data_IF_441407054347
#
_entry.id   IF_441407054347
#
_cell.length_a   1.000
_cell.length_b   1.000
_cell.length_c   1.000
_cell.angle_alpha   90.00
_cell.angle_beta   90.00
_cell.angle_gamma   90.00
#
_symmetry.space_group_name_H-M   'P 1'
#
loop_
_entity.id
_entity.type
_entity.pdbx_description
1 polymer ?
#
# COMPACT_ATOMS: atom_id res chain seq x y z
N UNK A 1 -3.91 11.93 57.73
CA UNK A 1 -3.38 12.88 56.73
C UNK A 1 -3.57 11.69 55.07
N UNK A 2 -4.86 11.66 54.88
CA UNK A 2 -4.55 10.84 53.44
C UNK A 2 -4.52 12.18 52.81
N UNK A 3 -3.09 11.98 51.66
CA UNK A 3 -2.93 12.46 50.28
C UNK A 3 -3.52 11.94 49.43
N UNK A 4 -5.01 12.57 48.73
CA UNK A 4 -6.06 12.29 48.22
C UNK A 4 -5.67 12.76 46.90
N UNK A 5 -4.61 12.12 45.85
CA UNK A 5 -4.17 12.05 44.41
C UNK A 5 -5.92 12.66 43.60
N UNK A 6 -5.81 13.47 43.80
CA UNK A 6 -7.16 14.20 42.58
C UNK A 6 -6.62 15.02 41.14
N UNK A 7 -5.53 14.32 41.34
CA UNK A 7 -4.67 15.25 39.82
C UNK A 7 -5.02 13.80 38.92
N UNK A 8 -5.70 12.42 39.50
CA UNK A 8 -5.65 11.50 38.72
C UNK A 8 -7.48 11.67 37.77
N UNK A 9 -7.94 11.59 38.36
CA UNK A 9 -9.63 11.17 37.81
C UNK A 9 -9.76 11.57 36.30
N UNK A 10 -9.37 13.11 36.04
CA UNK A 10 -9.78 13.49 34.52
C UNK A 10 -9.17 12.90 33.57
N UNK A 11 -7.48 12.22 33.67
CA UNK A 11 -7.09 11.62 32.47
C UNK A 11 -7.71 9.75 32.22
N UNK A 12 -8.37 9.50 34.00
CA UNK A 12 -8.77 8.38 33.22
C UNK A 12 -9.92 8.34 32.31
N UNK A 13 -11.14 9.09 32.59
CA UNK A 13 -12.26 9.34 31.87
C UNK A 13 -11.55 9.98 30.37
N UNK A 14 -10.71 10.39 30.33
CA UNK A 14 -10.55 10.93 28.73
C UNK A 14 -9.52 9.57 28.23
N UNK A 15 -9.12 8.75 28.90
CA UNK A 15 -8.20 7.54 28.51
C UNK A 15 -9.42 6.59 27.90
N UNK A 16 -10.42 6.43 28.94
CA UNK A 16 -12.01 5.45 28.52
C UNK A 16 -12.39 5.98 26.90
N UNK A 17 -12.32 7.23 27.10
CA UNK A 17 -13.47 7.78 25.91
C UNK A 17 -12.40 7.46 24.69
N UNK A 18 -11.58 7.85 24.91
CA UNK A 18 -10.25 7.74 23.05
C UNK A 18 -10.49 5.82 22.76
N UNK A 19 -10.48 5.26 24.19
CA UNK A 19 -10.52 3.44 23.49
C UNK A 19 -12.01 3.51 23.23
N UNK A 20 -12.77 3.86 23.69
CA UNK A 20 -14.09 3.84 23.03
C UNK A 20 -14.13 4.10 21.43
N UNK A 21 -13.53 5.38 21.31
CA UNK A 21 -13.71 6.13 20.14
C UNK A 21 -13.16 5.49 19.10
N UNK A 22 -11.54 4.67 19.39
CA UNK A 22 -10.79 4.06 18.70
C UNK A 22 -11.43 2.60 18.11
N UNK A 23 -11.99 1.83 19.61
CA UNK A 23 -13.13 0.80 18.96
C UNK A 23 -13.70 1.26 18.31
N UNK A 24 -14.65 2.14 17.89
CA UNK A 24 -15.96 1.75 17.49
C UNK A 24 -15.44 2.43 15.36
N UNK A 25 -14.20 2.79 15.46
CA UNK A 25 -13.73 3.40 14.67
C UNK A 25 -12.90 2.12 13.82
N UNK A 26 -12.05 1.42 14.72
CA UNK A 26 -11.58 0.40 14.37
C UNK A 26 -12.58 -0.78 13.52
N UNK A 27 -13.92 -0.92 14.24
CA UNK A 27 -14.87 -1.69 14.13
C UNK A 27 -15.56 -1.47 12.71
N UNK A 28 -16.13 0.10 12.38
CA UNK A 28 -16.63 0.77 11.21
C UNK A 28 -15.76 0.83 9.86
N UNK A 29 -14.86 0.93 10.26
CA UNK A 29 -13.62 1.47 9.14
C UNK A 29 -12.67 0.45 9.36
N UNK A 30 -11.96 -0.66 10.07
CA UNK A 30 -11.25 -1.01 10.05
C UNK A 30 -11.11 -2.12 9.19
N UNK A 31 -12.02 -2.39 7.76
CA UNK A 31 -12.32 -3.34 7.37
C UNK A 31 -11.47 -2.79 6.08
N UNK A 32 -11.87 -1.56 5.85
CA UNK A 32 -11.38 -0.40 4.88
C UNK A 32 -9.67 -0.06 4.69
N UNK A 33 -9.37 -0.19 6.31
CA UNK A 33 -7.80 -0.14 6.22
C UNK A 33 -7.34 -1.58 5.98
N UNK A 34 -8.12 -2.67 6.38
CA UNK A 34 -7.06 -3.75 6.26
C UNK A 34 -7.27 -4.32 4.55
N UNK A 35 -8.18 -3.51 3.80
CA UNK A 35 -8.39 -3.92 2.25
C UNK A 35 -6.60 -3.00 1.73
N UNK A 36 -6.98 -1.69 2.44
CA UNK A 36 -6.15 -0.85 1.23
C UNK A 36 -4.24 -1.28 1.93
N UNK A 37 -4.28 -1.82 3.27
CA UNK A 37 -2.82 -2.50 3.73
C UNK A 37 -2.79 -3.87 2.84
N UNK A 38 -3.95 -4.64 2.52
CA UNK A 38 -3.29 -5.93 1.92
C UNK A 38 -3.10 -5.72 0.39
N UNK A 39 -3.81 -5.03 0.11
CA UNK A 39 -3.93 -4.30 -1.66
C UNK A 39 -2.37 -3.76 -1.89
N UNK A 40 -1.84 -3.01 -0.67
CA UNK A 40 -0.53 -2.48 -0.50
C UNK A 40 0.75 -3.44 -0.55
N UNK A 41 0.34 -4.23 0.09
CA UNK A 41 1.46 -5.33 0.70
C UNK A 41 1.44 -6.15 -1.19
N UNK A 42 -0.04 -6.46 -1.38
CA UNK A 42 0.16 -7.07 -2.93
C UNK A 42 1.33 -6.44 -3.78
N UNK A 43 1.07 -4.70 -3.92
CA UNK A 43 1.95 -4.04 -5.00
C UNK A 43 2.76 -4.06 -4.35
N UNK A 44 3.90 -4.31 -3.18
CA UNK A 44 4.93 -4.92 -3.35
C UNK A 44 5.50 -5.25 -3.89
N UNK A 45 4.47 -6.89 -4.17
CA UNK A 45 4.70 -7.70 -5.00
C UNK A 45 4.61 -7.62 -6.56
N UNK A 46 4.50 -6.65 -7.19
CA UNK A 46 4.10 -6.06 -8.24
C UNK A 46 4.65 -6.59 -9.23
N UNK A 47 6.43 -6.82 -9.22
CA UNK A 47 7.04 -6.99 -10.55
C UNK A 47 7.00 -8.54 -10.32
N UNK A 48 7.36 -9.48 -9.33
CA UNK A 48 6.73 -11.40 -9.54
C UNK A 48 5.24 -11.30 -10.15
N UNK A 49 4.32 -10.45 -9.73
CA UNK A 49 2.73 -10.70 -9.77
C UNK A 49 2.56 -10.46 -11.27
N UNK A 50 3.41 -9.60 -12.28
CA UNK A 50 3.34 -9.07 -13.37
C UNK A 50 3.85 -9.93 -14.50
N UNK A 51 4.76 -10.55 -14.12
CA UNK A 51 5.61 -11.58 -14.33
C UNK A 51 4.77 -12.83 -14.58
N UNK A 52 4.32 -13.53 -13.17
CA UNK A 52 3.21 -14.64 -13.33
C UNK A 52 2.19 -14.62 -14.17
N UNK A 53 1.42 -12.99 -14.76
CA UNK A 53 0.01 -13.24 -14.81
C UNK A 53 1.02 -12.47 -16.92
N UNK A 54 2.09 -12.39 -16.78
CA UNK A 54 1.84 -12.11 -18.79
C UNK A 54 3.17 -12.69 -19.02
N UNK A 55 4.00 -13.77 -18.10
CA UNK A 55 4.76 -14.30 -18.46
C UNK A 55 6.47 -13.71 -18.36
N UNK A 56 7.12 -14.61 -17.97
CA UNK A 56 8.44 -14.09 -18.16
C UNK A 56 9.42 -13.53 -19.40
N UNK A 57 9.00 -13.98 -20.41
CA UNK A 57 9.32 -14.06 -21.54
C UNK A 57 8.84 -12.46 -22.32
N UNK A 58 7.47 -12.18 -21.49
CA UNK A 58 7.36 -10.95 -22.51
C UNK A 58 8.38 -9.51 -21.98
N UNK A 59 8.19 -9.78 -20.72
CA UNK A 59 9.27 -9.01 -19.81
C UNK A 59 10.76 -9.04 -19.81
N UNK A 60 11.37 -9.77 -20.27
CA UNK A 60 12.43 -10.04 -20.47
C UNK A 60 13.08 -9.86 -21.63
N UNK A 61 14.55 -9.43 -22.28
CA UNK A 61 15.12 -9.27 -22.67
C UNK A 61 15.03 -10.89 -23.39
N UNK A 62 15.28 -11.49 -24.88
CA UNK A 62 15.10 -12.82 -25.68
C UNK A 62 17.41 -12.85 -25.36
N UNK A 63 17.74 -11.88 -25.47
CA UNK A 63 19.28 -12.04 -25.67
C UNK A 63 20.00 -10.69 -25.27
N UNK A 64 21.28 -10.92 -24.21
CA UNK A 64 21.58 -9.47 -24.29
C UNK A 64 22.31 -8.87 -25.39
N UNK A 65 22.09 -7.10 -25.40
CA UNK A 65 22.30 -6.46 -26.52
C UNK A 65 24.94 -6.92 -26.68
N UNK A 66 24.55 -6.30 -28.18
CA UNK A 66 25.97 -6.29 -28.18
C UNK A 66 26.42 -5.25 -27.37
N UNK A 67 27.46 -5.07 -26.77
CA UNK A 67 28.27 -3.63 -25.97
C UNK A 67 27.94 -2.64 -26.94
N UNK A 68 27.77 -1.47 -26.39
CA UNK A 68 27.48 -0.32 -27.36
C UNK A 68 26.29 -0.06 -28.08
N UNK A 69 25.51 -1.00 -28.19
CA UNK A 69 24.28 -1.21 -28.89
C UNK A 69 23.57 0.34 -28.69
N UNK A 70 23.06 0.83 -29.35
CA UNK A 70 22.11 2.20 -29.27
C UNK A 70 20.51 1.34 -29.67
N UNK A 71 19.74 2.15 -28.53
CA UNK A 71 18.34 1.77 -28.28
C UNK A 71 17.44 2.21 -29.47
N UNK A 72 16.53 1.21 -30.24
CA UNK A 72 15.72 2.06 -31.17
C UNK A 72 15.05 2.97 -30.98
N UNK A 73 14.88 3.85 -31.62
CA UNK A 73 13.95 5.02 -31.28
C UNK A 73 12.62 4.75 -30.57
N UNK A 74 12.01 5.67 -30.02
CA UNK A 74 10.50 5.61 -29.51
C UNK A 74 9.60 5.65 -30.75
N UNK A 75 9.55 6.00 -31.77
CA UNK A 75 8.59 6.38 -33.47
C UNK A 75 8.94 4.28 -33.58
N UNK A 76 10.57 3.88 -33.53
CA UNK A 76 10.18 2.75 -34.20
C UNK A 76 9.70 2.05 -33.44
N UNK A 77 9.65 1.66 -32.01
CA UNK A 77 8.99 1.21 -31.29
C UNK A 77 7.75 0.81 -31.39
N UNK A 78 6.96 2.35 -31.29
CA UNK A 78 5.20 2.71 -31.47
C UNK A 78 5.38 2.06 -32.46
N UNK A 79 5.44 2.10 -34.16
CA UNK A 79 5.39 1.69 -35.52
C UNK A 79 4.93 0.34 -34.98
N UNK A 80 6.51 -0.43 -34.71
CA UNK A 80 6.70 -1.97 -34.91
C UNK A 80 4.90 -2.49 -34.09
N UNK A 81 4.68 -1.99 -32.86
CA UNK A 81 3.92 -2.53 -31.91
C UNK A 81 2.61 -1.95 -32.74
N UNK A 82 2.34 -0.36 -33.54
CA UNK A 82 1.14 -0.16 -34.81
C UNK A 82 0.78 -1.96 -35.27
N UNK A 83 1.89 -1.94 -36.14
CA UNK A 83 1.86 -3.20 -37.08
C UNK A 83 1.63 -4.42 -36.93
N UNK A 84 2.34 -5.10 -35.31
CA UNK A 84 2.17 -6.41 -35.04
C UNK A 84 0.63 -6.26 -34.24
N UNK A 85 0.10 -5.49 -33.68
CA UNK A 85 -0.94 -6.08 -32.78
C UNK A 85 -2.21 -4.49 -33.24
N UNK A 86 -2.90 -5.21 -33.88
CA UNK A 86 -4.27 -4.46 -34.46
C UNK A 86 -5.12 -4.33 -33.37
N UNK A 87 -4.93 -5.18 -31.92
CA UNK A 87 -6.07 -4.76 -31.25
C UNK A 87 -6.03 -3.04 -30.67
N UNK A 88 -5.06 -2.34 -31.03
CA UNK A 88 -4.63 -1.26 -30.37
C UNK A 88 -5.76 -0.27 -31.30
N UNK A 89 -6.36 0.21 -30.55
CA UNK A 89 -7.67 1.38 -31.78
C UNK A 89 -6.69 2.50 -31.68
N UNK A 90 -5.62 2.98 -31.11
CA UNK A 90 -4.68 3.60 -31.31
C UNK A 90 -3.23 3.79 -30.60
N UNK A 91 -1.99 3.83 -30.82
CA UNK A 91 -0.80 3.98 -29.91
C UNK A 91 -0.67 5.23 -29.09
N UNK A 92 -0.88 5.66 -27.58
CA UNK A 92 -0.82 6.67 -27.15
C UNK A 92 0.80 7.03 -26.47
N UNK A 93 1.91 6.73 -26.66
CA UNK A 93 2.99 6.71 -26.26
C UNK A 93 3.97 5.67 -26.19
N UNK A 94 4.67 5.25 -25.76
CA UNK A 94 6.31 4.91 -25.20
C UNK A 94 6.57 5.02 -24.14
N UNK A 95 7.06 3.88 -23.04
CA UNK A 95 8.33 3.87 -22.23
C UNK A 95 9.38 3.38 -22.55
N UNK A 96 10.58 3.73 -22.26
CA UNK A 96 11.92 2.74 -22.10
C UNK A 96 12.12 2.05 -21.20
N UNK A 97 12.62 1.02 -21.69
CA UNK A 97 13.23 -0.08 -20.73
C UNK A 97 13.03 0.26 -19.01
N UNK A 98 12.57 -0.65 -17.92
CA UNK A 98 12.85 -0.56 -16.50
C UNK A 98 12.21 1.59 -16.75
N UNK A 99 11.33 2.02 -17.56
CA UNK A 99 10.78 3.22 -16.91
C UNK A 99 9.28 3.01 -16.55
N UNK A 100 8.99 3.98 -15.11
CA UNK A 100 7.39 3.52 -15.35
C UNK A 100 6.74 2.52 -14.37
N UNK A 101 5.63 2.31 -14.34
CA UNK A 101 5.25 1.42 -13.04
C UNK A 101 5.04 -0.09 -13.31
N UNK A 102 5.30 -0.42 -14.32
CA UNK A 102 5.58 -2.09 -15.35
C UNK A 102 6.84 -1.74 -15.41
N UNK A 103 8.01 -2.58 -14.29
CA UNK A 103 8.62 -3.11 -14.75
C UNK A 103 9.42 -4.51 -16.04
N UNK A 104 9.87 -3.81 -16.87
CA UNK A 104 10.49 -5.09 -17.67
C UNK A 104 11.96 -4.25 -18.32
N UNK A 105 12.14 -5.24 -19.10
CA UNK A 105 13.77 -4.90 -19.93
C UNK A 105 13.52 -4.63 -20.99
N UNK A 106 12.50 -4.92 -21.56
CA UNK A 106 11.75 -4.19 -22.85
C UNK A 106 11.26 -2.62 -22.94
N UNK A 107 11.20 -1.96 -24.29
CA UNK A 107 10.31 -1.02 -23.97
C UNK A 107 9.11 -1.34 -23.91
N UNK A 108 7.74 -0.55 -23.61
CA UNK A 108 6.50 -0.31 -23.28
C UNK A 108 6.07 0.83 -24.39
N UNK A 109 5.00 -0.08 -24.95
CA UNK A 109 3.71 0.85 -25.91
C UNK A 109 2.52 0.42 -25.23
N UNK A 110 1.89 1.83 -25.13
CA UNK A 110 0.77 1.25 -24.62
C UNK A 110 -0.67 2.61 -25.36
N UNK A 111 -1.73 1.89 -25.59
CA UNK A 111 -2.95 2.52 -25.88
C UNK A 111 -4.18 2.40 -25.81
N UNK A 112 -4.78 2.33 -26.17
CA UNK A 112 -6.72 2.16 -26.00
C UNK A 112 -6.58 1.01 -26.71
N UNK A 113 -7.67 -0.34 -26.28
CA UNK A 113 -8.32 -1.29 -27.22
C UNK A 113 -8.95 -1.08 -27.97
N UNK A 114 -9.33 -1.82 -29.07
CA UNK A 114 -10.76 -1.96 -29.71
C UNK A 114 -11.77 -2.44 -29.62
N UNK A 115 -12.77 -1.95 -29.01
CA UNK A 115 -14.05 -2.15 -28.66
C UNK A 115 -14.43 -2.36 -27.48
N UNK A 116 -12.95 -1.79 -26.25
CA UNK A 116 -12.94 -1.97 -24.67
C UNK A 116 -12.13 -0.69 -24.34
N UNK A 117 -13.32 -0.52 -23.23
CA UNK A 117 -12.56 0.40 -22.39
C UNK A 117 -11.38 0.17 -21.64
N UNK A 118 -10.39 -0.01 -21.92
CA UNK A 118 -8.88 -0.58 -21.43
C UNK A 118 -7.97 -0.43 -22.15
N UNK A 119 -7.17 0.04 -21.42
CA UNK A 119 -5.28 -0.23 -22.04
C UNK A 119 -4.77 -1.03 -22.38
N UNK A 120 -4.14 -1.36 -23.66
CA UNK A 120 -3.67 -2.17 -23.79
C UNK A 120 -1.80 -2.06 -23.49
N UNK A 121 -1.33 -3.41 -23.46
CA UNK A 121 -0.03 -3.10 -23.50
C UNK A 121 0.93 -4.24 -24.29
N UNK A 122 1.81 -3.74 -25.35
CA UNK A 122 2.75 -4.39 -25.53
C UNK A 122 4.35 -4.24 -25.58
N UNK A 123 4.90 -4.93 -25.78
CA UNK A 123 6.36 -5.24 -25.02
C UNK A 123 7.09 -5.56 -26.35
N UNK A 124 7.93 -4.51 -26.74
CA UNK A 124 9.11 -4.68 -27.78
C UNK A 124 10.50 -4.43 -27.40
N UNK A 125 11.17 -5.06 -27.85
CA UNK A 125 12.49 -5.64 -27.77
C UNK A 125 13.18 -3.53 -28.40
N UNK A 126 13.84 -3.33 -27.06
CA UNK A 126 14.23 -1.74 -26.87
C UNK A 126 15.36 -1.61 -28.04
N UNK A 127 15.52 -2.49 -28.98
CA UNK A 127 17.69 -2.38 -29.59
C UNK A 127 16.54 -2.69 -31.19
N UNK A 128 15.77 -4.19 -31.52
CA UNK A 128 15.78 -4.13 -32.82
C UNK A 128 14.03 -4.05 -33.17
N UNK A 129 13.57 -3.07 -31.83
CA UNK A 129 12.13 -2.56 -32.22
C UNK A 129 10.98 -4.08 -32.62
N UNK A 130 11.61 -5.45 -32.39
CA UNK A 130 10.57 -6.46 -32.35
C UNK A 130 9.50 -6.87 -31.18
N UNK A 131 8.46 -6.83 -31.97
CA UNK A 131 7.09 -7.33 -31.08
C UNK A 131 7.56 -8.46 -30.16
N UNK A 132 7.32 -8.42 -28.51
CA UNK A 132 7.54 -9.60 -27.78
C UNK A 132 6.23 -10.20 -27.23
N UNK A 133 5.21 -9.14 -26.62
CA UNK A 133 3.97 -9.29 -26.40
C UNK A 133 2.91 -8.64 -26.45
N UNK A 134 1.69 -8.68 -26.00
CA UNK A 134 0.59 -7.97 -25.87
C UNK A 134 -0.56 -8.24 -24.86
N UNK A 135 -0.75 -7.18 -24.29
CA UNK A 135 -1.95 -8.23 -22.96
C UNK A 135 -2.66 -6.76 -22.94
N UNK A 136 -3.75 -7.43 -22.04
CA UNK A 136 -4.83 -5.64 -21.47
C UNK A 136 -4.61 -5.78 -20.26
N UNK A 137 -4.26 -4.64 -19.67
CA UNK A 137 -3.61 -3.76 -18.66
C UNK A 137 -4.95 -4.33 -17.62
N UNK A 138 -6.04 -3.77 -17.89
CA UNK A 138 -7.24 -3.82 -17.16
C UNK A 138 -7.47 -5.26 -16.11
N UNK A 139 -7.23 -6.26 -17.34
CA UNK A 139 -7.60 -7.76 -17.41
C UNK A 139 -6.94 -8.17 -16.10
N UNK A 140 -5.76 -7.81 -15.44
CA UNK A 140 -4.47 -8.11 -14.90
C UNK A 140 -4.84 -7.72 -13.78
N UNK A 141 -4.56 -9.06 -12.43
CA UNK A 141 -4.87 -8.94 -11.11
C UNK A 141 -4.06 -7.66 -10.77
N UNK A 142 -3.30 -7.53 -11.42
CA UNK A 142 -1.87 -6.48 -10.73
C UNK A 142 -3.03 -4.99 -10.89
N UNK A 143 -3.73 -4.64 -12.08
CA UNK A 143 -4.54 -3.43 -11.97
C UNK A 143 -5.68 -3.58 -11.55
N UNK A 144 -6.42 -4.75 -10.68
CA UNK A 144 -7.38 -4.71 -9.65
C UNK A 144 -6.81 -4.43 -8.54
N UNK A 145 -5.71 -4.92 -8.20
CA UNK A 145 -5.00 -4.33 -6.99
C UNK A 145 -4.41 -3.22 -6.67
N UNK A 146 -3.66 -2.76 -7.64
CA UNK A 146 -3.49 -1.32 -8.32
C UNK A 146 -5.25 -0.18 -8.19
N UNK A 147 -6.26 -0.55 -8.61
CA UNK A 147 -7.57 0.14 -8.48
C UNK A 147 -7.77 0.01 -7.11
N UNK A 148 -8.11 -1.35 -6.43
CA UNK A 148 -8.11 -1.35 -5.05
C UNK A 148 -7.35 -0.46 -4.19
N UNK A 149 -5.84 -0.25 -4.40
CA UNK A 149 -5.48 0.76 -3.49
C UNK A 149 -5.31 1.97 -3.30
N UNK A 150 -5.48 2.69 -4.61
CA UNK A 150 -5.57 3.63 -5.15
C UNK A 150 -6.87 4.56 -5.83
N UNK A 151 -7.92 3.90 -5.72
CA UNK A 151 -9.10 4.49 -5.49
C UNK A 151 -10.39 3.54 -4.98
N UNK A 152 -10.06 2.38 -4.24
CA UNK A 152 -11.32 1.64 -3.45
C UNK A 152 -12.10 0.90 -4.29
N UNK A 153 -11.73 0.62 -5.82
CA UNK A 153 -12.27 0.33 -6.93
C UNK A 153 -13.65 1.20 -7.08
N UNK A 154 -13.21 2.57 -6.55
CA UNK A 154 -14.57 3.61 -7.70
C UNK A 154 -13.80 4.71 -7.99
N UNK A 155 -14.69 4.88 -9.46
CA UNK A 155 -14.10 5.69 -9.95
C UNK A 155 -13.49 7.21 -10.07
N UNK A 156 -12.25 7.47 -10.88
CA UNK A 156 -12.07 8.95 -11.16
C UNK A 156 -11.36 9.39 -9.71
N UNK A 157 -11.75 10.59 -9.68
CA UNK A 157 -11.57 11.37 -8.50
C UNK A 157 -12.11 11.07 -6.80
N UNK A 158 -13.02 10.53 -7.01
CA UNK A 158 -14.27 10.14 -5.67
C UNK A 158 -12.99 8.84 -5.30
N UNK A 159 -12.70 8.12 -6.06
CA UNK A 159 -11.84 6.81 -5.05
C UNK A 159 -10.53 7.60 -4.74
N UNK A 160 -9.97 8.48 -5.14
CA UNK A 160 -8.75 9.46 -4.59
C UNK A 160 -8.82 9.86 -3.62
N UNK A 161 -10.20 10.72 -3.50
CA UNK A 161 -10.73 11.44 -2.13
C UNK A 161 -10.82 10.44 -1.00
N UNK A 162 -11.65 9.25 -1.52
CA UNK A 162 -12.18 8.19 -0.28
C UNK A 162 -10.69 7.56 0.13
N UNK A 163 -9.39 6.91 -0.89
CA UNK A 163 -8.31 6.41 -0.41
C UNK A 163 -7.89 7.85 0.75
N UNK A 164 -7.74 8.99 0.01
CA UNK A 164 -6.68 9.88 1.22
C UNK A 164 -7.65 10.31 2.40
N UNK A 165 -9.27 10.26 2.52
CA UNK A 165 -9.65 10.53 3.50
C UNK A 165 -9.89 9.38 4.86
N UNK A 166 -9.49 8.28 3.88
CA UNK A 166 -9.82 6.69 4.67
C UNK A 166 -7.91 6.71 5.43
N UNK A 167 -6.79 7.68 4.52
CA UNK A 167 -5.70 7.51 5.07
C UNK A 167 -5.73 8.53 6.83
N UNK A 168 -6.38 9.82 6.63
CA UNK A 168 -6.34 10.79 7.02
C UNK A 168 -6.83 10.17 8.60
N UNK A 169 -7.96 9.52 8.35
CA UNK A 169 -9.02 8.85 9.86
C UNK A 169 -7.65 7.59 10.66
N UNK A 170 -7.47 6.89 9.32
CA UNK A 170 -5.96 6.07 10.08
C UNK A 170 -5.07 7.38 10.24
N UNK A 171 -4.21 7.23 9.90
CA UNK A 171 -3.86 8.58 10.72
C UNK A 171 -4.14 9.38 11.71
N UNK A 172 -5.07 9.91 11.85
CA UNK A 172 -5.53 10.07 13.21
C UNK A 172 -5.65 9.17 13.93
N UNK A 173 -6.60 7.88 14.08
CA UNK A 173 -6.22 6.68 14.81
C UNK A 173 -4.73 6.23 15.05
N UNK A 174 -3.73 6.41 14.43
CA UNK A 174 -2.64 5.98 14.73
C UNK A 174 -1.82 6.90 15.76
N UNK A 175 -2.05 8.47 16.05
CA UNK A 175 -1.56 9.36 16.61
C UNK A 175 -2.33 9.37 18.10
N UNK A 176 -3.77 8.84 17.93
CA UNK A 176 -4.30 8.70 19.06
C UNK A 176 -3.56 7.36 19.88
N UNK A 177 -3.54 6.16 19.20
CA UNK A 177 -3.20 4.75 19.21
C UNK A 177 -1.66 5.05 20.24
N UNK A 178 -0.71 6.06 19.78
CA UNK A 178 0.50 6.21 20.90
C UNK A 178 0.13 6.58 21.79
N UNK A 179 -0.85 7.51 22.38
CA UNK A 179 -1.42 7.89 23.73
C UNK A 179 -1.78 7.12 24.45
N UNK A 180 -2.77 5.99 23.79
CA UNK A 180 -3.39 4.56 24.54
C UNK A 180 -2.60 3.69 24.51
N UNK A 181 -1.30 3.43 23.70
CA UNK A 181 -0.22 2.07 23.80
C UNK A 181 0.51 2.83 24.92
N UNK A 182 1.24 4.04 25.33
CA UNK A 182 1.78 4.37 26.37
C UNK A 182 1.89 3.88 27.48
N UNK A 183 2.89 2.88 28.26
CA UNK A 183 2.60 2.34 29.77
C UNK A 183 2.37 3.66 30.63
N UNK A 184 1.64 3.02 31.42
CA UNK A 184 0.93 4.24 32.04
C UNK A 184 2.01 4.76 33.48
N UNK A 185 3.02 3.46 33.99
CA UNK A 185 4.25 3.88 34.97
C UNK A 185 5.39 4.08 34.14
N UNK A 186 5.62 4.10 33.06
CA UNK A 186 6.55 3.82 31.95
C UNK A 186 8.15 3.11 32.21
N UNK A 187 7.77 1.92 33.53
CA UNK A 187 8.88 1.56 34.08
C UNK A 187 9.09 0.66 32.87
N UNK A 188 10.57 -0.42 33.28
CA UNK A 188 11.14 -0.94 32.46
C UNK A 188 10.39 -2.43 31.75
N UNK A 189 9.61 -2.86 33.44
CA UNK A 189 8.79 -4.40 32.74
C UNK A 189 7.25 -3.88 31.99
N UNK A 190 6.73 -2.71 32.16
CA UNK A 190 5.62 -2.34 31.61
C UNK A 190 6.17 -2.32 29.78
N UNK A 191 7.20 -1.55 29.54
CA UNK A 191 8.12 -1.33 28.44
C UNK A 191 7.70 -2.75 27.63
N UNK A 192 8.74 -4.07 28.41
CA UNK A 192 8.89 -4.88 27.67
C UNK A 192 7.85 -5.89 27.76
N UNK A 193 6.43 -6.04 28.64
CA UNK A 193 5.07 -6.28 28.64
C UNK A 193 4.48 -5.59 27.37
N UNK A 194 4.89 -4.49 27.24
CA UNK A 194 4.26 -3.72 25.98
C UNK A 194 4.66 -4.02 24.68
N UNK A 195 5.94 -4.36 24.37
CA UNK A 195 7.10 -4.96 22.91
C UNK A 195 6.94 -6.52 23.08
N UNK A 196 7.13 -7.23 24.11
CA UNK A 196 7.21 -8.58 23.79
C UNK A 196 5.91 -9.23 25.00
N UNK A 197 4.89 -9.72 24.10
CA UNK A 197 3.29 -10.18 24.07
C UNK A 197 3.64 -11.69 24.96
N UNK A 198 3.05 -12.19 25.59
CA UNK A 198 2.88 -13.96 25.51
C UNK A 198 1.89 -13.91 24.64
N UNK A 199 3.10 -15.28 23.87
CA UNK A 199 2.10 -15.79 23.06
C UNK A 199 1.12 -16.99 22.92
N UNK A 200 1.10 -17.48 24.45
CA UNK A 200 0.13 -18.51 25.13
C UNK A 200 -0.65 -17.75 26.28
N UNK A 201 -2.04 -17.80 26.38
CA UNK A 201 -3.21 -17.80 27.52
C UNK A 201 -4.08 -16.75 27.17
N UNK A 202 -5.04 -16.07 28.27
CA UNK A 202 -6.31 -15.57 28.02
C UNK A 202 -6.19 -14.31 27.60
N UNK A 203 -4.27 -13.24 27.92
CA UNK A 203 -4.31 -12.17 27.26
C UNK A 203 -3.47 -11.98 26.01
N UNK A 204 -3.61 -13.02 25.23
CA UNK A 204 -2.78 -13.42 23.95
C UNK A 204 -3.29 -12.46 23.08
N UNK A 205 -4.48 -11.60 22.68
CA UNK A 205 -4.83 -11.25 21.69
C UNK A 205 -4.63 -10.12 21.90
N UNK A 206 -4.42 -9.82 23.09
CA UNK A 206 -4.53 -8.09 23.65
C UNK A 206 -2.81 -7.95 23.62
N UNK A 207 -2.37 -8.82 24.31
CA UNK A 207 -0.47 -8.85 23.55
C UNK A 207 -0.32 -8.12 22.27
N UNK A 208 -0.70 -9.31 21.50
CA UNK A 208 -0.45 -9.12 19.58
C UNK A 208 -1.11 -8.03 19.62
N UNK A 209 -1.66 -7.53 19.64
CA UNK A 209 -2.52 -5.83 19.03
C UNK A 209 -1.82 -5.48 20.07
N UNK A 210 -1.57 -4.90 21.05
CA UNK A 210 -0.31 -4.05 21.33
C UNK A 210 1.23 -3.52 20.88
N UNK A 211 1.48 -5.56 20.94
CA UNK A 211 2.99 -5.50 20.34
C UNK A 211 3.00 -4.85 19.18
N UNK A 212 2.20 -5.34 17.95
CA UNK A 212 2.22 -4.92 16.90
C UNK A 212 1.74 -3.25 16.59
N UNK A 213 0.81 -3.03 17.20
CA UNK A 213 0.58 -1.58 17.62
C UNK A 213 2.07 -0.54 17.71
N UNK A 214 2.99 -1.11 18.35
CA UNK A 214 4.08 -0.35 19.07
C UNK A 214 5.18 -0.51 17.78
N UNK A 215 5.72 -1.75 17.22
CA UNK A 215 6.42 -2.38 16.13
C UNK A 215 6.00 -1.57 14.73
N UNK A 216 4.71 -1.45 14.97
CA UNK A 216 4.77 -0.70 12.94
C UNK A 216 3.67 0.51 13.10
N UNK A 217 4.01 1.36 14.33
CA UNK A 217 3.58 2.52 14.20
C UNK A 217 4.73 3.21 13.32
N UNK A 218 5.64 3.43 13.29
CA UNK A 218 6.38 4.35 12.58
C UNK A 218 6.19 3.84 11.14
N UNK A 219 6.16 2.77 10.43
CA UNK A 219 6.02 2.56 9.38
C UNK A 219 4.42 2.88 8.63
N UNK A 220 3.64 2.21 9.58
CA UNK A 220 1.92 2.55 9.17
C UNK A 220 2.05 4.63 9.30
N UNK A 221 2.59 5.10 10.42
CA UNK A 221 2.65 6.80 9.94
C UNK A 221 3.11 7.42 8.82
N UNK A 222 4.12 6.95 8.78
CA UNK A 222 4.98 7.39 7.20
C UNK A 222 4.00 6.88 6.22
N UNK A 223 4.11 5.50 5.64
CA UNK A 223 3.56 5.09 4.32
C UNK A 223 1.56 5.97 4.76
N UNK A 224 1.03 5.95 5.54
CA UNK A 224 -0.38 6.86 5.88
C UNK A 224 -0.43 7.95 5.08
N UNK A 225 1.12 9.18 6.34
CA UNK A 225 1.32 10.52 5.73
C UNK A 225 1.40 10.44 3.90
N UNK A 226 2.40 9.69 3.89
CA UNK A 226 2.75 9.78 2.44
C UNK A 226 1.38 9.31 1.18
N UNK A 227 1.07 8.25 1.69
CA UNK A 227 -0.03 7.71 0.81
C UNK A 227 -1.47 8.97 0.75
N UNK A 228 -1.79 9.56 2.21
CA UNK A 228 -2.52 10.53 1.90
C UNK A 228 -2.56 11.81 0.85
N UNK A 229 -0.91 12.21 0.47
CA UNK A 229 -0.47 13.31 -0.22
C UNK A 229 -0.75 12.42 -1.69
N UNK A 230 0.16 11.07 -2.12
CA UNK A 230 0.02 10.54 -3.38
C UNK A 230 -1.64 10.30 -3.82
N UNK A 231 -2.02 10.43 -2.89
CA UNK A 231 -3.66 9.89 -3.52
C UNK A 231 -4.42 11.63 -3.77
N UNK A 232 -3.84 12.90 -3.14
CA UNK A 232 -4.33 14.25 -3.36
C UNK A 232 -3.20 15.11 -3.20
N UNK A 233 -2.48 15.39 -4.17
CA UNK A 233 -1.46 16.08 -3.94
C UNK A 233 -1.82 17.63 -4.15
N UNK A 234 -3.00 17.93 -4.76
CA UNK A 234 -3.85 19.70 -4.79
C UNK A 234 -3.98 19.57 -3.07
N UNK A 235 -4.50 18.79 -2.02
CA UNK A 235 -4.32 19.15 -0.74
C UNK A 235 -3.27 20.10 -0.55
N UNK A 236 -2.53 19.78 -0.71
CA UNK A 236 -1.17 20.58 -0.37
C UNK A 236 -0.33 21.33 -0.83
N UNK A 237 -1.30 22.28 -1.99
CA UNK A 237 -0.67 23.36 -2.56
C UNK A 237 0.33 22.73 -3.68
N UNK A 238 0.59 21.85 -4.18
CA UNK A 238 1.51 21.33 -4.72
C UNK A 238 0.67 20.59 -6.48
N UNK A 239 1.38 21.16 -7.29
CA UNK A 239 1.46 20.54 -8.48
C UNK A 239 2.46 19.54 -8.05
N UNK A 240 2.39 18.57 -9.06
CA UNK A 240 2.80 17.11 -8.11
C UNK A 240 4.59 17.27 -9.22
N UNK A 241 5.38 18.27 -8.49
CA UNK A 241 6.93 18.34 -8.95
C UNK A 241 7.24 16.85 -9.12
N UNK A 242 7.95 16.25 -10.29
CA UNK A 242 8.39 14.91 -10.56
C UNK A 242 8.89 14.71 -9.30
N UNK A 243 10.35 14.92 -9.49
CA UNK A 243 10.89 14.69 -7.61
C UNK A 243 10.12 14.95 -6.46
N UNK A 244 9.24 15.69 -5.98
CA UNK A 244 8.49 15.12 -4.90
C UNK A 244 7.34 13.89 -4.66
N UNK A 245 7.15 13.77 -6.00
CA UNK A 245 6.27 12.68 -6.28
C UNK A 245 7.27 11.48 -6.28
N UNK A 246 8.34 11.35 -6.63
CA UNK A 246 9.19 10.49 -6.89
C UNK A 246 9.62 9.79 -5.34
N UNK A 247 9.68 10.65 -4.84
CA UNK A 247 10.67 10.51 -3.44
C UNK A 247 9.34 10.30 -2.20
N UNK A 248 8.29 10.66 -2.33
CA UNK A 248 6.77 10.36 -1.90
C UNK A 248 6.54 9.11 -2.30
N UNK A 249 6.76 8.77 -3.02
CA UNK A 249 6.66 7.08 -3.87
C UNK A 249 7.64 6.00 -3.32
N UNK A 250 8.82 7.03 -2.91
CA UNK A 250 9.89 5.77 -3.05
C UNK A 250 9.73 5.58 -1.28
N UNK A 251 9.15 6.89 0.02
CA UNK A 251 8.82 6.68 1.03
C UNK A 251 7.87 5.95 1.31
N UNK A 252 6.43 5.78 0.70
CA UNK A 252 5.58 5.19 0.73
C UNK A 252 5.74 4.04 0.32
N UNK A 253 6.26 3.18 -0.79
CA UNK A 253 6.87 1.64 -0.96
C UNK A 253 7.78 1.54 -0.20
N UNK A 254 8.80 1.90 0.27
CA UNK A 254 10.20 1.41 0.47
C UNK A 254 10.79 2.24 1.44
N UNK A 255 9.93 2.97 2.20
CA UNK A 255 10.86 4.09 3.23
C UNK A 255 12.03 4.52 3.05
N UNK A 256 11.94 4.97 1.84
CA UNK A 256 13.35 4.63 1.75
C UNK A 256 14.61 4.32 1.75
N UNK A 257 14.16 3.13 2.57
CA UNK A 257 15.05 2.02 2.65
C UNK A 257 15.57 0.84 1.51
N UNK A 258 15.44 1.33 0.33
CA UNK A 258 14.96 0.21 -0.62
C UNK A 258 14.06 -1.38 -0.66
N UNK A 259 14.87 -2.20 -0.94
CA UNK A 259 14.27 -3.65 -0.39
C UNK A 259 14.24 -4.03 0.75
N UNK A 260 14.56 -3.88 2.25
CA UNK A 260 14.33 -3.60 3.41
C UNK A 260 13.26 -3.00 3.84
N UNK A 261 12.63 -1.75 2.93
CA UNK A 261 11.66 -0.67 3.53
C UNK A 261 10.43 -1.53 2.79
N UNK A 262 10.58 -2.03 1.47
CA UNK A 262 9.99 -3.26 0.83
C UNK A 262 9.45 -3.92 1.55
N UNK A 263 9.67 -4.73 2.34
CA UNK A 263 9.48 -5.65 3.39
C UNK A 263 8.95 -5.15 4.28
N UNK A 264 9.52 -4.31 5.16
CA UNK A 264 8.82 -3.70 6.29
C UNK A 264 7.37 -3.14 5.82
N UNK A 265 7.40 -2.43 4.61
CA UNK A 265 5.89 -1.70 4.20
C UNK A 265 5.34 -2.98 4.12
N UNK A 266 5.20 -4.15 3.27
CA UNK A 266 4.55 -5.23 3.14
C UNK A 266 4.11 -5.82 4.13
N UNK A 267 5.20 -6.17 5.39
CA UNK A 267 4.72 -6.70 6.73
C UNK A 267 3.51 -5.70 7.60
N UNK A 268 3.73 -4.06 7.12
CA UNK A 268 2.91 -3.31 7.70
C UNK A 268 1.62 -3.48 6.97
N UNK A 269 1.18 -3.74 5.60
CA UNK A 269 0.24 -3.88 5.14
C UNK A 269 -0.11 -4.84 5.42
N UNK A 270 0.43 -6.32 5.61
CA UNK A 270 -0.15 -7.57 6.07
C UNK A 270 -0.49 -7.04 7.48
N UNK A 271 -0.19 -6.82 8.34
CA UNK A 271 -0.66 -6.40 9.69
C UNK A 271 -2.09 -5.66 9.90
N UNK A 272 -2.06 -4.80 8.87
CA UNK A 272 -3.46 -4.17 9.20
C UNK A 272 -4.67 -5.34 9.35
N UNK A 273 -4.68 -5.95 8.23
CA UNK A 273 -6.33 -7.23 8.48
C UNK A 273 -5.77 -7.91 9.61
N UNK A 274 -4.46 -8.24 10.07
CA UNK A 274 -4.65 -8.81 11.36
C UNK A 274 -4.86 -8.45 12.35
N UNK A 275 -4.50 -6.89 12.45
CA UNK A 275 -5.09 -6.20 13.34
C UNK A 275 -6.68 -5.64 13.73
N UNK A 276 -6.97 -5.29 12.46
CA UNK A 276 -9.04 -5.27 12.58
C UNK A 276 -9.13 -6.95 13.34
N UNK A 277 -8.82 -8.19 12.28
CA UNK A 277 -8.85 -9.12 12.85
C UNK A 277 -8.94 -9.72 14.26
N UNK A 278 -7.92 -9.26 14.83
CA UNK A 278 -7.64 -9.08 16.50
C UNK A 278 -8.26 -8.60 17.15
N UNK A 279 -8.53 -7.39 16.84
CA UNK A 279 -9.35 -6.49 17.42
C UNK A 279 -11.37 -6.86 17.25
N UNK A 280 -11.57 -7.38 15.93
CA UNK A 280 -13.35 -7.85 15.87
C UNK A 280 -13.37 -8.84 16.80
N UNK A 281 -12.05 -9.84 16.98
CA UNK A 281 -12.26 -11.26 17.82
C UNK A 281 -12.37 -11.07 19.36
N UNK A 282 -11.39 -9.84 19.33
CA UNK A 282 -11.38 -9.26 21.14
C UNK A 282 -12.66 -8.89 21.62
N UNK A 283 -13.21 -8.32 20.73
CA UNK A 283 -14.68 -7.41 20.70
C UNK A 283 -15.62 -8.36 20.91
N UNK A 284 -16.12 -9.20 20.24
CA UNK A 284 -16.85 -10.72 20.18
C UNK A 284 -16.79 -11.41 21.01
N UNK A 285 -15.47 -11.72 21.14
CA UNK A 285 -14.75 -12.40 23.07
C UNK A 285 -15.48 -11.53 23.98
N UNK A 286 -15.54 -10.44 24.63
CA UNK A 286 -15.25 -9.27 25.50
C UNK A 286 -17.08 -9.41 25.67
N UNK A 287 -17.97 -9.60 24.32
CA UNK A 287 -19.50 -9.71 24.11
C UNK A 287 -20.36 -11.32 24.75
N UNK A 288 -19.66 -12.22 24.99
CA UNK A 288 -20.46 -13.67 25.23
C UNK A 288 -19.69 -13.48 26.58
N UNK A 289 -19.82 -12.70 27.87
CA UNK A 289 -19.78 -12.76 29.17
C UNK A 289 -19.02 -13.67 29.47
N UNK A 290 -18.84 -13.78 30.87
CA UNK A 290 -17.87 -15.02 31.25
C UNK A 290 -18.94 -16.69 31.07
N UNK A 291 -18.08 -17.94 30.12
CA UNK A 291 -19.19 -19.39 30.41
C UNK A 291 -19.22 -19.69 31.35
N UNK A 292 -20.15 -19.64 32.00
CA UNK A 292 -20.37 -20.32 33.60
C UNK A 292 -20.22 -21.90 33.41
#
# INVERSE_FOLDING_TARGET
MPSSDLRSAPLQGRRALWRKLHLWLALLLGWVFALLGASGAVLELRAPLLRWEVGAQALQLQAPPAPGSAQASSEAWQQAARQAYPQFARVLGAAPPRAGFLTSDNALVFGPVQGRHAMGIAMVDPYSAEPRGFFVYDDLWLAKAVALHRGLLLPGPAGSVAVAASGVVLLASLVSGIWLWWPRKATRKAWRAALLPRLRGPGLWRGLHNASAGWLLLPLLLTSASGIWLARPGWFGGSANGAAKQWLSALHGQLLLGSLGQVLVALAGVALPLLYGTGLLMWMRGRRGPRR
#
